data_IF_760837271744
#
_entry.id   IF_760837271744
#
_cell.length_a   1.000
_cell.length_b   1.000
_cell.length_c   1.000
_cell.angle_alpha   90.00
_cell.angle_beta   90.00
_cell.angle_gamma   90.00
#
_symmetry.space_group_name_H-M   'P 1'
#
loop_
_entity.id
_entity.type
_entity.pdbx_description
1 polymer ?
#
# COMPACT_ATOMS: atom_id res chain seq x y z
N UNK A 1 5.39 -16.15 -25.36
CA UNK A 1 5.05 -17.56 -24.65
C UNK A 1 5.16 -16.19 -23.09
N UNK A 2 3.73 -15.96 -22.73
CA UNK A 2 3.42 -14.79 -21.77
C UNK A 2 3.75 -16.09 -20.38
N UNK A 3 4.31 -15.43 -19.48
CA UNK A 3 5.22 -15.81 -18.11
C UNK A 3 4.49 -16.01 -17.81
N UNK A 4 3.66 -17.49 -17.00
CA UNK A 4 2.60 -17.87 -16.27
C UNK A 4 2.71 -17.13 -14.82
N UNK A 5 4.31 -16.96 -14.36
CA UNK A 5 4.58 -15.93 -13.31
C UNK A 5 4.39 -14.76 -13.00
N UNK A 6 4.13 -13.82 -14.66
CA UNK A 6 3.73 -12.83 -14.86
C UNK A 6 2.14 -12.27 -14.76
N UNK A 7 1.09 -13.07 -14.74
CA UNK A 7 0.24 -13.28 -15.13
C UNK A 7 -0.37 -13.11 -13.91
N UNK A 8 0.18 -14.06 -12.75
CA UNK A 8 -0.22 -14.37 -11.40
C UNK A 8 0.01 -13.05 -10.50
N UNK A 9 0.90 -12.42 -10.77
CA UNK A 9 1.36 -10.97 -10.17
C UNK A 9 -0.01 -10.20 -10.59
N UNK A 10 -0.33 -9.93 -11.72
CA UNK A 10 -1.06 -9.38 -12.10
C UNK A 10 -2.19 -9.25 -11.82
N UNK A 11 -2.63 -10.58 -11.69
CA UNK A 11 -4.24 -10.97 -10.70
C UNK A 11 -4.33 -10.52 -9.20
N UNK A 12 -3.18 -10.46 -8.82
CA UNK A 12 -3.03 -10.38 -7.56
C UNK A 12 -2.88 -9.41 -7.11
N UNK A 13 -2.98 -8.27 -8.06
CA UNK A 13 -2.25 -6.67 -7.75
C UNK A 13 -3.90 -5.97 -8.14
N UNK A 14 -4.79 -6.88 -8.85
CA UNK A 14 -5.99 -6.45 -9.40
C UNK A 14 -7.23 -6.53 -8.22
N UNK A 15 -6.98 -8.41 -7.72
CA UNK A 15 -7.45 -8.25 -6.17
C UNK A 15 -7.44 -7.52 -5.43
N UNK A 16 -5.76 -7.06 -4.94
CA UNK A 16 -5.66 -6.24 -3.75
C UNK A 16 -6.22 -4.37 -4.06
N UNK A 17 -6.26 -4.31 -5.20
CA UNK A 17 -6.73 -3.18 -5.95
C UNK A 17 -8.18 -3.36 -5.57
N UNK A 18 -8.89 -4.08 -5.63
CA UNK A 18 -10.11 -4.48 -4.91
C UNK A 18 -10.53 -4.00 -3.92
N UNK A 19 -9.48 -5.02 -3.05
CA UNK A 19 -9.66 -4.85 -2.06
C UNK A 19 -9.37 -3.34 -1.21
N UNK A 20 -8.69 -2.82 -1.82
CA UNK A 20 -8.11 -1.26 -1.58
C UNK A 20 -9.29 -0.40 -1.71
N UNK A 21 -10.33 -0.30 -2.80
CA UNK A 21 -11.72 0.26 -3.09
C UNK A 21 -12.31 0.46 -1.96
N UNK A 22 -12.13 -0.84 -0.82
CA UNK A 22 -13.42 -1.43 0.24
C UNK A 22 -13.54 0.50 1.28
N UNK A 23 -11.92 0.78 1.33
CA UNK A 23 -11.70 1.07 2.34
C UNK A 23 -12.37 3.23 1.58
N UNK A 24 -12.89 2.79 0.67
CA UNK A 24 -13.44 4.42 0.08
C UNK A 24 -12.95 5.58 0.71
N UNK A 25 -11.76 6.07 0.50
CA UNK A 25 -10.88 6.50 0.37
C UNK A 25 -11.15 7.91 -0.07
N UNK A 26 -10.92 9.11 -0.10
CA UNK A 26 -11.11 10.69 -0.56
C UNK A 26 -10.63 10.51 -2.55
N UNK A 27 -9.40 9.95 -2.46
CA UNK A 27 -8.75 9.85 -4.01
C UNK A 27 -9.10 8.50 -4.95
N UNK A 28 -8.88 9.21 -6.06
CA UNK A 28 -9.44 8.12 -7.45
C UNK A 28 -8.73 6.81 -7.05
N UNK A 29 -9.33 5.30 -7.10
CA UNK A 29 -8.59 4.52 -6.59
C UNK A 29 -8.99 3.36 -8.07
N UNK A 30 -9.56 3.91 -8.81
CA UNK A 30 -10.00 2.88 -10.21
C UNK A 30 -9.09 1.88 -10.60
N UNK A 31 -8.13 2.16 -10.93
CA UNK A 31 -6.96 1.62 -11.78
C UNK A 31 -5.46 1.87 -11.31
N UNK A 32 -4.31 0.55 -11.59
CA UNK A 32 -3.63 0.64 -11.12
C UNK A 32 -2.44 2.01 -11.07
N UNK A 33 -2.44 3.00 -11.95
CA UNK A 33 -2.46 4.50 -12.31
C UNK A 33 -2.68 5.17 -10.92
N UNK A 34 -3.90 4.99 -10.80
CA UNK A 34 -4.17 6.05 -9.95
C UNK A 34 -3.69 5.58 -8.48
N UNK A 35 -2.84 4.51 -8.36
CA UNK A 35 -2.19 3.96 -7.07
C UNK A 35 -1.11 4.84 -6.58
N UNK A 36 -0.74 4.65 -8.31
CA UNK A 36 0.96 4.75 -8.88
C UNK A 36 1.24 5.97 -7.81
N UNK A 37 0.88 7.04 -7.49
CA UNK A 37 1.23 8.26 -6.80
C UNK A 37 1.75 8.38 -4.97
N UNK A 38 0.40 7.17 -4.56
CA UNK A 38 0.85 6.81 -3.26
C UNK A 38 -0.22 7.57 -2.31
N UNK A 39 -0.60 8.56 -3.04
CA UNK A 39 -2.13 8.88 -2.08
C UNK A 39 -3.25 8.14 -1.51
N UNK A 40 -3.15 7.13 -2.47
CA UNK A 40 -4.92 6.09 -1.86
C UNK A 40 -4.18 5.26 -0.66
N UNK A 41 -2.58 4.54 -1.03
CA UNK A 41 -1.86 4.02 -0.55
C UNK A 41 -1.87 5.20 1.09
N UNK A 42 -1.52 5.85 0.67
CA UNK A 42 -1.35 6.62 2.47
C UNK A 42 -2.72 6.99 3.13
N UNK A 43 -3.98 6.78 2.69
CA UNK A 43 -4.81 7.43 3.15
C UNK A 43 -5.42 5.77 3.75
N UNK A 44 -5.20 5.21 3.15
CA UNK A 44 -5.43 3.55 3.28
C UNK A 44 -4.80 3.47 4.49
N UNK A 45 -3.21 3.56 4.83
CA UNK A 45 -2.51 3.52 6.07
C UNK A 45 -3.13 4.17 7.15
N UNK A 46 -3.53 5.42 7.09
CA UNK A 46 -4.06 6.70 8.46
C UNK A 46 -5.90 5.68 8.03
N UNK A 47 -6.41 4.93 7.84
CA UNK A 47 -7.75 4.35 8.17
C UNK A 47 -7.21 3.22 8.69
N UNK A 48 -6.23 2.12 8.35
CA UNK A 48 -5.59 0.95 9.34
C UNK A 48 -5.10 1.64 10.76
N UNK A 49 -4.83 2.77 10.96
CA UNK A 49 -4.13 2.88 12.29
C UNK A 49 -3.79 4.66 12.28
N UNK A 50 -5.01 5.49 12.57
CA UNK A 50 -4.92 6.69 12.66
C UNK A 50 -4.24 7.40 13.60
N UNK A 51 -3.49 6.84 14.50
CA UNK A 51 -2.68 7.07 15.69
C UNK A 51 -1.32 6.95 15.11
N UNK A 52 -0.69 6.29 14.41
CA UNK A 52 0.81 5.83 13.84
C UNK A 52 0.33 6.87 13.00
N UNK A 53 -0.54 6.40 11.67
CA UNK A 53 0.11 6.82 10.39
C UNK A 53 -0.78 8.49 10.55
N UNK A 54 -0.49 9.57 11.28
CA UNK A 54 -1.33 10.76 11.75
C UNK A 54 -1.02 11.70 10.69
N UNK A 55 -2.50 12.97 10.89
CA UNK A 55 -2.29 13.70 9.90
C UNK A 55 -0.74 14.42 9.41
N UNK A 56 0.21 14.50 10.85
CA UNK A 56 1.60 15.18 10.31
C UNK A 56 2.24 13.74 9.31
N UNK A 57 2.11 12.45 9.54
CA UNK A 57 2.64 12.03 8.63
C UNK A 57 2.13 11.54 7.59
N UNK A 58 0.98 11.63 7.11
CA UNK A 58 -0.04 12.03 5.60
C UNK A 58 0.65 13.27 5.04
N UNK A 59 0.90 14.31 5.55
CA UNK A 59 0.96 15.60 5.61
C UNK A 59 2.22 15.68 4.69
N UNK A 60 2.83 14.76 4.68
CA UNK A 60 4.29 14.40 4.28
C UNK A 60 4.31 13.85 3.01
N UNK A 61 3.16 13.25 2.08
CA UNK A 61 2.88 12.86 0.80
C UNK A 61 2.21 13.72 0.01
N UNK A 62 2.92 14.00 -1.11
CA UNK A 62 2.15 15.04 -2.10
C UNK A 62 1.60 14.59 -2.40
N UNK A 63 0.07 15.41 -2.78
CA UNK A 63 -1.16 15.22 -3.76
C UNK A 63 -0.93 15.62 -5.02
N UNK A 64 -0.65 16.35 -5.20
CA UNK A 64 -0.11 17.02 -6.37
C UNK A 64 0.85 17.09 -7.28
N UNK A 65 0.75 15.56 -7.40
CA UNK A 65 1.89 14.97 -8.39
C UNK A 65 2.18 14.94 -9.58
N UNK A 66 0.99 14.99 -10.26
CA UNK A 66 0.67 14.49 -11.78
C UNK A 66 1.37 13.43 -12.59
N UNK A 67 2.20 13.80 -13.60
CA UNK A 67 2.88 12.87 -14.25
C UNK A 67 4.72 12.86 -13.83
N UNK A 68 4.83 13.29 -12.67
CA UNK A 68 6.39 13.47 -11.86
C UNK A 68 6.66 12.12 -11.48
N UNK A 69 7.08 11.62 -12.37
CA UNK A 69 7.59 10.11 -11.44
C UNK A 69 8.66 9.81 -10.29
N UNK A 70 9.31 11.17 -10.39
CA UNK A 70 10.14 11.66 -9.43
C UNK A 70 9.14 11.69 -8.03
N UNK A 71 8.85 12.66 -8.20
CA UNK A 71 7.49 13.10 -6.80
C UNK A 71 7.14 11.61 -6.48
N UNK A 72 6.52 11.07 -7.65
CA UNK A 72 5.56 10.08 -7.06
C UNK A 72 6.03 8.93 -6.26
N UNK A 73 7.79 8.48 -6.68
CA UNK A 73 8.83 7.94 -6.39
C UNK A 73 8.62 8.38 -5.07
N UNK A 74 9.19 9.62 -4.97
CA UNK A 74 9.06 10.20 -3.32
C UNK A 74 8.68 10.07 -2.35
N UNK A 75 7.42 9.96 -2.69
CA UNK A 75 5.93 9.21 -1.81
C UNK A 75 5.89 8.15 -1.94
N UNK A 76 6.12 7.33 -3.03
CA UNK A 76 6.10 5.89 -2.40
C UNK A 76 6.96 5.05 -1.55
N UNK A 77 8.52 5.79 -1.46
CA UNK A 77 9.75 5.85 -0.40
C UNK A 77 9.24 6.24 1.07
N UNK A 78 8.90 6.94 1.10
CA UNK A 78 8.04 7.51 2.36
C UNK A 78 7.16 6.18 2.89
N UNK A 79 6.25 6.06 2.18
CA UNK A 79 4.88 4.78 2.55
C UNK A 79 5.68 3.67 3.12
N UNK A 80 7.10 3.03 2.08
CA UNK A 80 7.61 2.12 2.10
C UNK A 80 8.12 2.34 3.45
N UNK A 81 8.53 3.20 3.36
CA UNK A 81 9.40 3.07 5.16
C UNK A 81 8.50 2.96 6.12
N UNK A 82 7.50 3.78 6.26
CA UNK A 82 6.68 3.99 7.02
C UNK A 82 5.95 2.50 7.15
N UNK A 83 5.33 2.31 6.35
CA UNK A 83 5.27 0.37 7.05
C UNK A 83 5.90 -0.12 7.63
N UNK A 84 7.37 -0.26 6.80
CA UNK A 84 8.40 -1.37 7.44
C UNK A 84 8.56 -0.58 9.26
N UNK A 85 8.87 0.76 9.15
CA UNK A 85 9.06 1.20 10.97
C UNK A 85 7.64 0.03 11.21
N UNK A 86 6.63 0.53 10.57
CA UNK A 86 5.16 0.42 11.65
C UNK A 86 5.55 -1.24 11.90
N UNK A 87 5.26 -1.84 10.82
CA UNK A 87 5.87 -3.67 11.16
C UNK A 87 6.70 -3.67 12.41
N UNK A 88 7.96 -2.68 12.50
CA UNK A 88 8.76 -3.16 13.27
C UNK A 88 8.49 -2.67 14.60
N UNK A 89 8.29 -1.91 14.58
CA UNK A 89 8.12 -1.08 16.18
C UNK A 89 6.43 -1.03 16.97
N UNK A 90 5.78 -1.00 16.03
CA UNK A 90 3.88 -1.26 16.40
C UNK A 90 3.97 -2.98 16.18
N UNK A 91 3.91 -3.89 15.00
CA UNK A 91 3.94 -5.34 15.42
C UNK A 91 4.36 -6.18 15.71
N UNK A 92 5.76 -5.61 15.95
CA UNK A 92 6.87 -6.57 16.58
C UNK A 92 7.43 -7.32 15.09
N UNK A 93 7.32 -7.17 14.18
CA UNK A 93 7.54 -8.19 12.98
C UNK A 93 8.28 -7.84 12.32
N UNK A 94 9.73 -8.32 12.19
CA UNK A 94 10.49 -8.76 10.59
C UNK A 94 10.23 -8.95 9.53
N UNK A 95 10.37 -8.33 8.79
CA UNK A 95 9.70 -8.33 7.37
C UNK A 95 10.97 -9.08 6.41
N UNK A 96 11.42 -10.37 6.90
CA UNK A 96 12.82 -10.56 6.81
C UNK A 96 12.62 -11.78 5.30
N UNK A 97 11.36 -12.87 4.89
CA UNK A 97 11.32 -13.36 4.13
C UNK A 97 10.01 -13.45 2.64
N UNK A 98 10.04 -12.05 2.64
CA UNK A 98 9.30 -10.82 1.90
C UNK A 98 10.12 -10.22 0.88
N UNK A 99 10.03 -10.13 -0.33
CA UNK A 99 11.02 -9.37 -1.12
C UNK A 99 10.12 -7.47 -1.64
N UNK A 100 10.97 -6.82 -1.15
CA UNK A 100 10.29 -5.60 -1.12
C UNK A 100 10.48 -4.81 -2.18
N UNK A 101 9.30 -4.18 -2.26
CA UNK A 101 8.81 -3.28 -3.58
C UNK A 101 10.12 -2.27 -4.19
N UNK A 102 9.79 -2.74 -5.88
CA UNK A 102 10.99 -1.31 -6.02
C UNK A 102 9.80 -0.72 -6.69
N UNK A 103 10.26 0.51 -5.62
CA UNK A 103 9.41 1.92 -6.22
C UNK A 103 9.55 2.61 -6.82
N UNK A 104 10.91 2.08 -8.06
CA UNK A 104 11.10 3.22 -9.10
C UNK A 104 10.19 2.55 -10.06
N UNK A 105 10.20 1.28 -10.32
CA UNK A 105 9.49 0.66 -11.26
C UNK A 105 7.85 1.05 -11.05
N UNK A 106 7.15 1.13 -9.95
CA UNK A 106 6.58 1.55 -9.76
C UNK A 106 5.72 2.74 -9.75
N UNK A 107 6.77 3.88 -9.93
CA UNK A 107 6.98 5.11 -10.48
C UNK A 107 7.16 5.68 -11.95
N UNK A 108 8.23 4.66 -12.56
CA UNK A 108 8.65 4.99 -13.62
C UNK A 108 7.50 4.40 -14.76
N UNK A 109 7.12 3.75 -14.19
CA UNK A 109 6.89 2.14 -15.59
C UNK A 109 5.64 2.01 -15.12
N UNK A 110 4.85 2.54 -13.88
CA UNK A 110 3.96 1.59 -13.25
C UNK A 110 3.53 0.32 -13.15
N UNK A 111 4.41 -0.40 -12.53
CA UNK A 111 4.48 -2.11 -12.87
C UNK A 111 3.85 -2.70 -11.59
N UNK A 112 2.60 -2.99 -12.24
CA UNK A 112 1.63 -3.78 -11.49
C UNK A 112 1.92 -4.49 -10.34
N UNK A 113 3.21 -5.37 -11.05
CA UNK A 113 3.84 -6.65 -10.41
C UNK A 113 4.17 -5.54 -8.70
N UNK A 114 5.30 -4.93 -9.01
CA UNK A 114 5.76 -4.37 -7.87
C UNK A 114 4.59 -3.35 -7.10
N UNK A 115 3.74 -2.46 -7.36
CA UNK A 115 2.68 -2.27 -6.84
C UNK A 115 1.82 -3.20 -5.95
N UNK A 116 1.62 -4.50 -6.90
CA UNK A 116 0.96 -5.99 -5.85
C UNK A 116 1.74 -6.00 -4.80
N UNK A 117 3.00 -6.32 -5.04
CA UNK A 117 3.98 -6.10 -3.39
C UNK A 117 3.51 -4.88 -2.15
N UNK A 118 3.38 -4.32 -2.81
CA UNK A 118 3.35 -2.65 -2.22
C UNK A 118 2.14 -3.12 -1.30
N UNK A 119 1.09 -3.19 -2.40
CA UNK A 119 -0.11 -3.31 -1.67
C UNK A 119 -0.57 -4.63 -0.93
N UNK A 120 0.18 -5.79 -0.58
CA UNK A 120 0.12 -7.05 0.04
C UNK A 120 1.41 -6.27 1.65
N UNK A 121 2.08 -5.48 1.57
CA UNK A 121 2.30 -4.81 2.95
C UNK A 121 1.25 -3.86 3.81
N UNK A 122 1.28 -3.23 2.75
CA UNK A 122 -0.58 -2.60 3.57
C UNK A 122 -1.44 -3.41 4.28
N UNK A 123 -1.95 -4.61 3.18
CA UNK A 123 -2.76 -5.72 3.63
C UNK A 123 -2.12 -6.47 5.50
N UNK A 124 -0.59 -6.76 5.14
CA UNK A 124 0.29 -7.42 6.38
C UNK A 124 -0.20 -6.47 7.57
N UNK A 125 -0.08 -5.10 7.41
CA UNK A 125 -0.53 -4.40 8.29
C UNK A 125 -2.00 -3.96 9.13
N UNK A 126 -2.85 -3.98 7.81
CA UNK A 126 -4.41 -4.57 8.45
C UNK A 126 -4.75 -5.19 9.28
N UNK A 127 -4.45 -6.56 8.45
CA UNK A 127 -4.20 -8.06 9.44
C UNK A 127 -3.87 -8.31 10.74
N UNK A 128 -2.60 -7.61 11.06
CA UNK A 128 -1.90 -7.42 11.78
C UNK A 128 -1.76 -7.08 13.24
N UNK A 129 -2.60 -5.10 12.71
CA UNK A 129 -2.83 -4.73 13.47
C UNK A 129 -4.27 -4.82 14.19
N UNK A 130 -5.42 -5.27 13.54
CA UNK A 130 -6.68 -5.99 14.59
C UNK A 130 -6.17 -6.88 15.45
N UNK A 131 -5.12 -7.91 14.79
CA UNK A 131 -4.55 -8.81 16.04
C UNK A 131 -4.53 -8.19 17.29
N UNK A 132 -3.25 -7.21 17.11
CA UNK A 132 -2.87 -6.41 18.17
C UNK A 132 -3.78 -6.03 19.01
N UNK A 133 -5.00 -5.14 18.32
CA UNK A 133 -5.80 -4.52 19.53
C UNK A 133 -6.69 -5.26 20.04
N UNK A 134 -7.06 -6.57 19.66
CA UNK A 134 -7.80 -7.24 20.70
C UNK A 134 -9.11 -7.59 19.65
N UNK A 135 -9.62 -6.56 18.83
CA UNK A 135 -11.12 -6.52 18.41
C UNK A 135 -10.96 -7.94 17.13
N UNK A 136 -11.55 -8.58 17.18
CA UNK A 136 -11.96 -9.17 16.04
C UNK A 136 -13.14 -8.36 15.59
N UNK A 137 -13.62 -7.39 15.22
CA UNK A 137 -14.44 -6.59 14.87
C UNK A 137 -14.41 -6.05 13.75
N UNK A 138 -14.86 -7.56 12.48
CA UNK A 138 -14.79 -7.76 11.12
C UNK A 138 -13.38 -7.60 10.09
N UNK A 139 -13.10 -9.04 10.42
CA UNK A 139 -12.77 -9.70 9.16
C UNK A 139 -13.94 -9.66 7.91
N UNK A 140 -15.51 -9.31 8.09
CA UNK A 140 -16.43 -9.53 7.60
C UNK A 140 -17.09 -8.20 6.69
N UNK A 141 -15.75 -7.07 6.13
CA UNK A 141 -15.97 -6.38 5.17
C UNK A 141 -15.34 -6.23 4.05
N UNK A 142 -14.18 -7.35 4.22
CA UNK A 142 -12.83 -7.27 3.14
C UNK A 142 -13.02 -8.87 2.56
N UNK A 143 -13.87 -9.26 2.43
CA UNK A 143 -13.74 -10.79 1.13
C UNK A 143 -14.58 -11.01 0.56
#
# INVERSE_FOLDING_TARGET
>A
MFNVESAERVELCESLLTWIQTFNVDASCQTVEDLTNGVVMAQVLQKIDPVYFDENWLNRIKTEVGDNWRLKISNLKKILKGILDYNHEILGQQINDFTLPDVNLIGEHSDAAELGRMLQLILGCAVNCEQKQGNLLEVSVCI
#
